data_IF_168674922536
#
_entry.id   IF_168674922536
#
_cell.length_a   1.000
_cell.length_b   1.000
_cell.length_c   1.000
_cell.angle_alpha   90.00
_cell.angle_beta   90.00
_cell.angle_gamma   90.00
#
_symmetry.space_group_name_H-M   'P 1'
#
loop_
_entity.id
_entity.type
_entity.pdbx_description
1 polymer ?
#
# COMPACT_ATOMS: atom_id res chain seq x y z
N UNK A 1 2.41 14.12 -6.55
CA UNK A 1 1.24 14.51 -5.87
C UNK A 1 1.67 15.36 -4.55
N UNK A 2 0.41 16.30 -3.59
CA UNK A 2 0.66 16.99 -2.48
C UNK A 2 0.72 16.09 -1.19
N UNK A 3 -0.05 15.07 -1.54
CA UNK A 3 0.43 14.02 -0.44
C UNK A 3 1.54 13.48 -0.04
N UNK A 4 2.00 12.92 -1.29
CA UNK A 4 3.41 12.81 -1.40
C UNK A 4 4.35 13.85 -1.31
N UNK A 5 4.38 15.03 -1.53
CA UNK A 5 5.05 16.00 -1.27
C UNK A 5 4.85 16.46 0.65
N UNK A 6 3.92 16.05 0.85
CA UNK A 6 3.94 16.18 2.18
C UNK A 6 4.11 15.38 3.33
N UNK A 7 3.88 14.15 3.17
CA UNK A 7 4.00 12.71 3.65
C UNK A 7 5.82 12.78 3.89
N UNK A 8 6.04 12.70 5.28
CA UNK A 8 7.32 12.36 5.95
C UNK A 8 7.68 10.99 6.05
N UNK A 9 6.54 10.27 6.60
CA UNK A 9 6.80 8.42 6.18
C UNK A 9 5.76 8.07 4.82
N UNK A 10 5.93 7.24 4.15
CA UNK A 10 5.60 6.58 2.93
C UNK A 10 4.91 5.02 3.15
N UNK A 11 4.00 4.31 3.45
CA UNK A 11 4.37 3.23 3.68
C UNK A 11 3.59 2.84 1.65
N UNK A 12 4.41 1.46 1.73
CA UNK A 12 4.10 0.86 -0.08
C UNK A 12 4.44 -0.31 0.29
N UNK A 13 4.53 -0.97 -0.48
CA UNK A 13 4.67 -2.65 -0.64
C UNK A 13 5.94 -3.17 -1.97
N UNK A 14 6.34 -4.37 -1.14
CA UNK A 14 7.22 -4.94 -2.38
C UNK A 14 6.20 -5.80 -3.12
N UNK A 15 6.72 -5.12 -5.01
CA UNK A 15 5.92 -5.42 -5.80
C UNK A 15 5.77 -6.68 -6.29
N UNK A 16 4.90 -7.76 -6.60
CA UNK A 16 4.50 -8.82 -6.74
C UNK A 16 4.74 -8.80 -8.45
N UNK A 17 5.16 -10.38 -9.11
CA UNK A 17 4.82 -9.78 -10.62
C UNK A 17 4.33 -9.45 -11.28
N UNK A 18 2.74 -9.62 -10.99
CA UNK A 18 1.45 -9.29 -11.27
C UNK A 18 1.27 -7.99 -11.02
N UNK A 19 1.79 -7.32 -9.94
CA UNK A 19 1.70 -5.81 -9.67
C UNK A 19 2.58 -4.68 -10.13
N UNK A 20 1.85 -3.49 -10.76
CA UNK A 20 2.77 -2.81 -10.99
C UNK A 20 3.97 -2.57 -10.07
N UNK A 21 5.27 -2.50 -10.76
CA UNK A 21 6.34 -2.06 -10.30
C UNK A 21 6.72 -0.53 -9.90
N UNK A 22 6.62 -0.60 -8.37
CA UNK A 22 7.00 0.45 -7.86
C UNK A 22 8.59 0.38 -7.38
N UNK A 23 9.23 -0.24 -7.56
CA UNK A 23 10.80 -0.15 -6.63
C UNK A 23 11.17 1.10 -7.33
N UNK A 24 11.15 1.94 -8.09
CA UNK A 24 11.72 2.95 -8.74
C UNK A 24 10.85 3.83 -7.72
N UNK A 25 9.60 4.28 -7.58
CA UNK A 25 8.94 4.79 -6.08
C UNK A 25 10.02 4.96 -4.49
N UNK A 26 10.20 3.83 -4.74
CA UNK A 26 10.84 2.71 -3.17
C UNK A 26 12.11 3.80 -3.35
N UNK A 27 12.75 3.84 -4.30
CA UNK A 27 13.54 4.27 -4.30
C UNK A 27 13.75 6.00 -4.03
N UNK A 28 13.26 6.41 -4.81
CA UNK A 28 12.37 7.89 -4.63
C UNK A 28 12.56 8.80 -3.35
N UNK A 29 11.49 7.75 -2.59
CA UNK A 29 11.01 8.33 -1.33
C UNK A 29 12.12 8.75 -0.62
N UNK A 30 12.89 7.46 -0.61
CA UNK A 30 14.60 7.37 0.01
C UNK A 30 15.12 8.49 -0.04
N UNK A 31 15.87 8.57 -1.36
CA UNK A 31 15.90 9.90 -1.93
C UNK A 31 15.44 11.00 -1.75
N UNK A 32 14.46 11.15 -1.40
CA UNK A 32 13.87 12.57 -0.85
C UNK A 32 13.75 12.82 0.46
N UNK A 33 14.36 11.84 1.04
CA UNK A 33 14.92 11.81 2.33
C UNK A 33 13.43 11.84 3.57
N UNK A 34 12.52 10.74 2.62
CA UNK A 34 11.51 10.59 3.36
C UNK A 34 11.52 8.71 4.17
N UNK A 35 11.16 8.82 5.48
CA UNK A 35 10.85 7.27 5.93
C UNK A 35 9.99 6.44 4.86
N UNK A 36 10.57 5.35 4.37
CA UNK A 36 10.31 4.11 3.67
C UNK A 36 9.22 3.39 4.53
N UNK A 37 8.28 2.41 4.52
CA UNK A 37 7.87 1.81 5.30
C UNK A 37 7.34 0.51 4.63
N UNK A 38 7.56 -0.75 4.48
CA UNK A 38 6.79 -1.97 4.08
C UNK A 38 5.99 -2.98 4.84
N UNK A 39 4.80 -3.69 4.48
CA UNK A 39 4.30 -4.91 5.61
C UNK A 39 5.41 -5.49 6.09
N UNK A 40 4.94 -6.00 7.25
CA UNK A 40 5.29 -7.41 7.75
C UNK A 40 3.70 -7.84 8.20
N UNK A 41 3.56 -9.37 7.69
CA UNK A 41 2.08 -9.92 8.02
C UNK A 41 2.25 -10.66 8.89
N UNK A 42 1.43 -11.19 9.79
CA UNK A 42 1.35 -11.95 11.22
C UNK A 42 0.98 -13.10 10.66
N UNK A 43 0.94 -14.02 11.32
CA UNK A 43 0.33 -15.55 11.33
C UNK A 43 -1.08 -15.67 11.44
N UNK A 44 -1.36 -14.50 12.66
CA UNK A 44 -2.61 -14.21 13.41
C UNK A 44 -3.66 -12.79 12.44
N UNK A 45 -2.99 -13.21 11.00
CA UNK A 45 -3.76 -12.13 10.25
C UNK A 45 -3.59 -10.66 10.11
N UNK A 46 -3.23 -10.46 11.87
CA UNK A 46 -2.25 -8.84 11.37
C UNK A 46 -1.58 -8.29 10.21
N UNK A 47 -1.29 -7.28 10.22
CA UNK A 47 -0.31 -6.39 9.28
C UNK A 47 -0.15 -5.39 10.04
N UNK A 48 0.96 -4.98 10.05
CA UNK A 48 1.93 -3.74 10.63
C UNK A 48 3.45 -3.51 10.26
N UNK A 49 3.57 -2.17 9.92
CA UNK A 49 4.21 -1.02 8.68
C UNK A 49 5.75 -0.75 9.46
N UNK A 50 6.67 -1.26 8.99
CA UNK A 50 7.90 -1.25 9.44
C UNK A 50 9.02 -0.47 8.33
N UNK A 51 9.93 -0.07 9.09
CA UNK A 51 10.78 1.21 8.78
C UNK A 51 11.96 0.70 7.76
N UNK A 52 12.35 0.74 6.46
CA UNK A 52 13.21 0.49 5.72
C UNK A 52 14.26 0.77 5.30
N UNK A 53 15.17 0.59 6.20
CA UNK A 53 16.10 1.95 5.97
C UNK A 53 17.01 2.04 4.69
N UNK A 54 17.07 0.57 4.20
CA UNK A 54 18.02 -0.03 3.51
C UNK A 54 16.31 -0.72 2.48
N UNK A 55 16.14 -0.40 1.16
CA UNK A 55 14.52 -0.57 0.29
C UNK A 55 15.17 -2.23 -0.18
N UNK A 56 16.54 -2.60 -0.08
CA UNK A 56 17.13 -3.61 -0.79
C UNK A 56 17.39 -4.94 0.41
N UNK A 57 17.65 -4.26 1.21
CA UNK A 57 17.36 -5.01 2.66
C UNK A 57 16.36 -5.60 3.64
N UNK A 58 15.92 -6.62 2.36
CA UNK A 58 14.74 -7.39 2.88
C UNK A 58 15.27 -8.80 2.51
N UNK A 59 14.29 -9.36 3.89
CA UNK A 59 14.33 -10.94 4.53
C UNK A 59 12.89 -11.47 3.63
N UNK A 60 12.77 -12.56 3.68
CA UNK A 60 12.16 -13.70 3.02
C UNK A 60 11.17 -13.55 3.77
N UNK A 61 9.77 -13.09 3.52
CA UNK A 61 8.75 -13.32 4.47
C UNK A 61 7.77 -13.99 4.00
N UNK A 62 6.23 -14.22 4.05
CA UNK A 62 5.57 -14.71 4.31
C UNK A 62 4.94 -14.71 3.07
N UNK A 63 4.76 -15.82 1.89
CA UNK A 63 3.83 -15.97 0.73
C UNK A 63 5.24 -15.75 -0.27
N UNK A 64 6.19 -15.63 -0.10
CA UNK A 64 7.31 -15.58 -0.66
C UNK A 64 7.69 -14.01 -0.99
N UNK A 65 6.50 -13.33 -0.48
CA UNK A 65 7.05 -11.48 -0.25
C UNK A 65 8.30 -11.04 0.52
N UNK A 66 8.83 -10.28 -0.14
CA UNK A 66 10.04 -9.44 0.52
C UNK A 66 9.61 -8.89 2.02
N UNK A 67 10.05 -8.87 2.91
CA UNK A 67 9.35 -8.28 4.13
C UNK A 67 10.04 -7.42 5.16
N UNK A 68 10.55 -6.49 5.53
CA UNK A 68 11.40 -6.06 6.43
C UNK A 68 11.93 -7.38 7.61
N UNK A 69 12.88 -6.82 7.95
CA UNK A 69 13.61 -7.46 9.07
C UNK A 69 12.76 -7.73 10.55
N UNK A 70 13.16 -8.56 11.44
CA UNK A 70 11.98 -8.86 12.35
C UNK A 70 12.50 -7.77 13.56
N UNK A 71 13.62 -7.03 13.47
CA UNK A 71 13.97 -6.35 14.31
C UNK A 71 13.87 -4.90 13.62
N UNK A 72 13.36 -4.43 12.57
CA UNK A 72 12.95 -3.25 11.95
C UNK A 72 11.69 -2.29 12.99
N UNK A 73 12.03 -1.08 13.09
CA UNK A 73 11.41 -0.46 13.74
C UNK A 73 9.58 -0.67 12.98
N UNK A 74 9.02 -0.61 14.45
CA UNK A 74 7.45 -0.42 13.41
C UNK A 74 6.79 1.10 13.85
N UNK A 75 6.23 1.10 12.53
CA UNK A 75 6.17 2.71 12.24
C UNK A 75 4.04 2.56 12.78
N UNK A 76 3.76 3.53 13.70
CA UNK A 76 2.41 3.54 14.24
C UNK A 76 1.92 4.06 12.78
N UNK A 77 0.10 4.06 12.74
CA UNK A 77 -0.93 4.48 11.59
C UNK A 77 -1.15 5.99 11.71
N UNK A 78 -0.31 6.76 12.58
CA UNK A 78 -0.47 7.89 12.90
C UNK A 78 0.70 8.96 12.38
N UNK A 79 1.84 7.66 12.05
CA UNK A 79 2.92 8.41 11.79
C UNK A 79 3.03 8.06 10.20
N UNK A 80 1.97 7.70 9.64
CA UNK A 80 2.03 7.50 8.30
C UNK A 80 0.90 8.56 7.05
N UNK A 81 2.07 9.23 6.71
CA UNK A 81 1.68 10.30 5.76
C UNK A 81 0.90 10.00 4.67
N UNK A 82 1.11 8.88 3.55
CA UNK A 82 0.66 8.17 2.46
C UNK A 82 1.07 7.06 2.67
N UNK A 83 0.20 5.83 3.00
CA UNK A 83 0.21 4.48 2.09
C UNK A 83 -0.25 4.61 0.77
N UNK A 84 0.47 3.44 0.14
CA UNK A 84 -0.07 2.99 -1.21
C UNK A 84 -0.13 1.31 -0.77
N UNK A 85 -1.62 0.84 -1.84
CA UNK A 85 -2.19 0.02 -1.63
C UNK A 85 -2.27 -0.45 -2.26
N UNK A 86 -1.57 -2.40 -2.34
CA UNK A 86 -1.93 -2.86 -4.14
C UNK A 86 -3.29 -3.30 -4.22
N UNK A 87 -3.08 -3.70 -5.39
CA UNK A 87 -4.24 -4.47 -6.17
C UNK A 87 -4.37 -5.01 -6.95
N UNK A 88 -5.21 -6.15 -7.20
CA UNK A 88 -5.71 -7.14 -8.25
C UNK A 88 -6.43 -6.55 -9.13
N UNK A 89 -7.46 -5.62 -8.76
CA UNK A 89 -8.46 -4.82 -9.73
C UNK A 89 -9.01 -3.84 -8.70
N UNK A 90 -9.43 -2.76 -9.07
CA UNK A 90 -10.16 -2.18 -8.28
C UNK A 90 -11.90 -1.50 -9.25
N UNK A 91 -12.78 -0.72 -8.29
CA UNK A 91 -13.82 -0.53 -9.69
C UNK A 91 -13.77 0.80 -9.73
N UNK A 92 -14.97 1.39 -10.30
CA UNK A 92 -15.24 2.48 -10.33
C UNK A 92 -15.75 3.48 -8.99
N UNK A 93 -16.41 2.22 -7.91
CA UNK A 93 -16.58 2.90 -6.80
C UNK A 93 -15.62 2.78 -5.46
N UNK A 94 -14.45 2.64 -6.09
CA UNK A 94 -12.84 2.77 -5.03
C UNK A 94 -13.31 1.36 -4.20
N UNK A 95 -13.90 0.22 -4.72
CA UNK A 95 -13.88 -1.12 -4.19
C UNK A 95 -12.43 -1.83 -4.75
N UNK A 96 -11.50 -2.08 -3.67
CA UNK A 96 -10.73 -3.20 -4.50
C UNK A 96 -10.95 -4.65 -4.46
N UNK A 97 -10.02 -5.24 -5.35
CA UNK A 97 -9.59 -6.76 -4.87
C UNK A 97 -8.30 -6.86 -4.96
N UNK A 98 -8.38 -7.54 -3.31
CA UNK A 98 -6.90 -8.07 -2.86
C UNK A 98 -6.98 -9.51 -3.15
N UNK A 99 -5.38 -10.19 -2.28
CA UNK A 99 -5.73 -11.96 -2.35
C UNK A 99 -6.26 -12.18 -1.55
N UNK A 100 -7.42 -11.94 -0.71
CA UNK A 100 -8.17 -12.62 0.13
C UNK A 100 -7.86 -12.80 1.16
N UNK A 101 -7.04 -12.30 1.93
CA UNK A 101 -6.55 -11.97 3.28
C UNK A 101 -7.07 -10.78 3.95
N UNK A 102 -7.58 -10.34 3.37
CA UNK A 102 -7.95 -8.93 4.53
C UNK A 102 -7.12 -7.95 5.27
N UNK A 103 -5.88 -8.13 4.80
CA UNK A 103 -4.81 -7.17 6.05
C UNK A 103 -5.29 -5.97 5.45
N UNK A 104 -5.42 -5.24 4.14
CA UNK A 104 -5.41 -3.48 3.84
C UNK A 104 -6.52 -3.32 4.50
N UNK A 105 -7.61 -4.45 4.36
CA UNK A 105 -8.76 -3.82 4.61
C UNK A 105 -9.23 -3.84 6.25
N UNK A 106 -8.37 -4.48 7.25
CA UNK A 106 -8.38 -4.11 8.35
C UNK A 106 -7.09 -3.25 8.81
N UNK A 107 -6.35 -3.10 7.85
CA UNK A 107 -5.10 -1.94 8.85
C UNK A 107 -5.98 -0.39 8.19
N UNK A 108 -6.50 -0.42 6.80
CA UNK A 108 -6.64 1.09 6.19
C UNK A 108 -7.44 1.89 7.27
N UNK A 109 -8.34 1.26 7.80
CA UNK A 109 -9.24 2.40 8.91
C UNK A 109 -8.56 2.89 10.39
N UNK A 110 -7.77 2.47 10.49
CA UNK A 110 -6.35 2.93 11.37
C UNK A 110 -5.38 4.23 10.83
N UNK A 111 -5.82 4.59 9.28
CA UNK A 111 -4.68 5.55 8.56
C UNK A 111 -5.70 6.93 9.06
N UNK A 112 -5.25 7.55 8.80
CA UNK A 112 -6.08 9.23 8.22
C UNK A 112 -6.62 9.20 7.32
N UNK A 113 -7.61 9.70 7.66
CA UNK A 113 -8.68 10.01 6.21
C UNK A 113 -8.10 10.85 4.81
N UNK A 114 -7.91 9.95 3.85
CA UNK A 114 -7.15 10.15 2.38
C UNK A 114 -5.94 9.91 2.61
N UNK A 115 -5.34 9.53 3.51
CA UNK A 115 -3.55 8.71 3.49
C UNK A 115 -3.79 7.59 2.46
N UNK A 116 -4.69 6.71 2.28
CA UNK A 116 -4.53 5.31 1.79
C UNK A 116 -5.10 6.18 0.41
N UNK A 117 -3.96 5.22 -0.55
CA UNK A 117 -4.15 5.73 -2.50
C UNK A 117 -3.86 4.25 -2.72
N UNK A 118 -4.89 3.93 -3.67
CA UNK A 118 -4.91 2.54 -4.38
C UNK A 118 -3.25 2.48 -5.79
N UNK A 119 -3.04 1.58 -5.94
CA UNK A 119 -2.00 1.53 -6.57
C UNK A 119 -2.49 0.33 -7.89
N UNK A 120 -2.58 0.66 -8.79
CA UNK A 120 -3.83 -0.31 -10.10
C UNK A 120 -2.99 0.13 -11.40
N UNK A 121 -3.44 -0.59 -11.83
CA UNK A 121 -3.58 -0.69 -13.55
C UNK A 121 -4.64 -0.30 -14.43
N UNK A 122 -4.77 0.99 -15.16
CA UNK A 122 -5.97 1.52 -15.72
C UNK A 122 -6.88 0.34 -16.07
N UNK A 123 -5.89 -0.55 -16.84
CA UNK A 123 -7.02 -2.18 -17.40
C UNK A 123 -7.58 -2.56 -16.24
N UNK A 124 -6.79 -2.62 -15.15
CA UNK A 124 -7.87 -3.70 -14.10
C UNK A 124 -8.73 -2.86 -13.26
N UNK A 125 -9.08 -1.73 -13.58
CA UNK A 125 -10.55 -0.95 -13.16
C UNK A 125 -11.75 -1.39 -14.02
N UNK A 126 -12.44 -2.32 -13.44
CA UNK A 126 -14.04 -2.74 -13.71
C UNK A 126 -15.02 -1.96 -13.23
N UNK A 127 -16.18 -2.06 -13.64
CA UNK A 127 -17.17 -1.39 -13.83
C UNK A 127 -18.03 -1.69 -12.11
N UNK A 128 -17.90 -2.70 -11.72
CA UNK A 128 -18.44 -3.68 -10.45
C UNK A 128 -17.34 -4.79 -10.01
N UNK A 129 -17.15 -4.11 -8.64
CA UNK A 129 -16.40 -5.78 -8.11
C UNK A 129 -17.17 -6.20 -6.88
N UNK A 130 -17.79 -7.20 -6.67
CA UNK A 130 -18.64 -8.34 -5.44
C UNK A 130 -17.45 -7.23 -4.08
N UNK A 131 -18.10 -6.91 -3.60
CA UNK A 131 -17.68 -6.04 -2.39
C UNK A 131 -18.62 -6.60 -0.78
N UNK A 132 -17.78 -6.76 0.20
CA UNK A 132 -18.48 -7.05 1.52
C UNK A 132 -18.79 -5.51 2.11
N UNK A 133 -19.40 -5.56 3.45
CA UNK A 133 -19.59 -4.19 4.27
C UNK A 133 -18.12 -3.83 4.49
N UNK A 134 -17.24 -4.68 5.47
CA UNK A 134 -15.93 -4.56 5.69
C UNK A 134 -14.51 -4.26 5.05
N UNK A 135 -15.08 -4.14 3.70
CA UNK A 135 -14.06 -3.87 2.91
C UNK A 135 -13.85 -2.45 2.45
N UNK A 136 -12.37 -1.88 2.73
CA UNK A 136 -11.71 -0.73 2.58
C UNK A 136 -12.53 -0.31 1.42
N UNK A 137 -12.90 1.31 1.19
CA UNK A 137 -13.04 2.21 -0.11
C UNK A 137 -12.14 3.22 -0.18
N UNK A 138 -11.85 3.16 -1.13
CA UNK A 138 -10.60 4.43 -1.57
C UNK A 138 -10.98 4.96 -2.34
N UNK A 139 -10.69 6.67 -2.41
CA UNK A 139 -10.97 7.67 -3.25
C UNK A 139 -10.51 7.98 -4.35
N UNK A 140 -9.42 7.45 -4.34
CA UNK A 140 -8.49 7.81 -5.38
C UNK A 140 -7.22 6.50 -5.74
N UNK A 141 -6.95 5.95 -6.77
CA UNK A 141 -5.78 5.38 -7.45
C UNK A 141 -4.92 6.04 -8.16
N UNK A 142 -3.36 5.47 -8.03
CA UNK A 142 -2.35 6.12 -8.99
C UNK A 142 -2.80 4.94 -10.08
N UNK A 143 -2.59 5.26 -11.33
CA UNK A 143 -1.97 4.50 -12.78
C UNK A 143 -1.49 5.22 -13.49
N UNK A 144 -0.72 4.26 -14.33
CA UNK A 144 0.14 4.75 -15.60
C UNK A 144 -0.44 5.83 -16.12
N UNK A 145 -1.85 6.13 -16.31
CA UNK A 145 -2.27 7.15 -16.94
C UNK A 145 -2.76 8.30 -15.93
N UNK A 146 -2.09 8.10 -14.67
CA UNK A 146 -2.62 9.58 -13.89
C UNK A 146 -3.13 9.38 -12.70
N UNK A 147 -3.97 9.92 -11.90
CA UNK A 147 -4.84 10.12 -10.42
C UNK A 147 -6.07 9.33 -10.98
N UNK A 148 -6.45 8.68 -10.74
CA UNK A 148 -8.29 8.45 -10.32
C UNK A 148 -8.76 8.97 -9.67
N UNK A 149 -9.90 9.64 -9.54
CA UNK A 149 -11.38 9.82 -8.66
C UNK A 149 -11.86 8.97 -8.32
N UNK A 150 -12.31 8.35 -7.05
CA UNK A 150 -13.47 7.44 -7.41
C UNK A 150 -14.87 8.53 -6.60
N UNK A 151 -15.98 8.30 -6.95
CA UNK A 151 -17.41 9.32 -6.09
C UNK A 151 -17.04 9.12 -4.55
#
# INVERSE_FOLDING_TARGET
LPEYAAAETVCAFWPMEDEPDIRPLLAAVRRDGKTLCLPRCGEDGAMTMHAVPDAFALAPGAYGIREPEADAREVRPEEIGLCLVPCLAADETGVRLGRGKGYYDRFVPSLRPGAALLVCRTALIAQKIPAQAHDARFARAVTECGIRRFP
#
